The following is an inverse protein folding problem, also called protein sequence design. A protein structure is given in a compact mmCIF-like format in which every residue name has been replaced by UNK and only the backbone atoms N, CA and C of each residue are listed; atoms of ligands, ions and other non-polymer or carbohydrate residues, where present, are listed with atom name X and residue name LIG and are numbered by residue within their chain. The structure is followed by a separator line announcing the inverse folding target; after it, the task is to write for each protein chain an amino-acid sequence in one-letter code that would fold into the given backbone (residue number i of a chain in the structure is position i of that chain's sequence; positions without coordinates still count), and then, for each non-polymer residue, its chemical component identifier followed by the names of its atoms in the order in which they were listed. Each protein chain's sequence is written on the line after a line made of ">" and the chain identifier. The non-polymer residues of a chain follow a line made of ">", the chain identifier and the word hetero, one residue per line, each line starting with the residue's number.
data_IF_344304331320
#
_entry.id   IF_344304331320
#
_cell.length_a   1.000
_cell.length_b   1.000
_cell.length_c   1.000
_cell.angle_alpha   90.00
_cell.angle_beta   90.00
_cell.angle_gamma   90.00
#
_symmetry.space_group_name_H-M   'P 1'
#
loop_
_entity.id
_entity.type
_entity.pdbx_description
1 polymer ?
#
# COMPACT_ATOMS: atom_id res chain seq x y z
N UNK A 1 3.24 -15.04 -9.15
CA UNK A 1 3.49 -16.88 -9.27
C UNK A 1 2.57 -17.29 -10.92
N UNK A 2 1.64 -16.88 -11.01
CA UNK A 2 1.23 -17.11 -12.16
C UNK A 2 2.17 -16.47 -13.45
N UNK A 3 2.62 -15.54 -13.52
CA UNK A 3 4.19 -14.91 -14.65
C UNK A 3 5.04 -16.09 -14.26
N UNK A 4 5.50 -16.39 -13.16
CA UNK A 4 6.30 -17.38 -12.80
C UNK A 4 6.14 -19.18 -13.39
N UNK A 5 4.64 -19.53 -13.32
CA UNK A 5 4.61 -20.76 -13.95
C UNK A 5 3.76 -20.56 -14.82
N UNK A 6 3.31 -19.87 -15.68
CA UNK A 6 2.55 -20.05 -16.99
C UNK A 6 3.96 -19.66 -17.90
N UNK A 7 4.20 -18.08 -17.72
CA UNK A 7 5.04 -17.78 -18.78
C UNK A 7 5.94 -18.58 -19.61
N UNK A 8 6.72 -19.32 -18.82
CA UNK A 8 7.84 -20.65 -19.12
C UNK A 8 6.63 -21.72 -20.39
N UNK A 9 5.94 -21.86 -20.16
CA UNK A 9 5.48 -22.95 -20.83
C UNK A 9 4.58 -22.37 -22.32
N UNK A 10 4.89 -20.40 -22.18
CA UNK A 10 4.52 -20.01 -23.74
C UNK A 10 4.77 -20.65 -25.00
N UNK A 11 6.14 -21.42 -25.00
CA UNK A 11 6.68 -21.78 -26.12
C UNK A 11 5.79 -23.02 -26.56
N UNK A 12 5.15 -23.77 -25.64
CA UNK A 12 4.23 -24.54 -25.93
C UNK A 12 2.88 -24.27 -26.33
N UNK A 13 2.06 -22.95 -25.65
CA UNK A 13 1.15 -22.63 -25.58
C UNK A 13 0.76 -20.97 -26.09
N UNK A 14 0.87 -20.38 -27.17
CA UNK A 14 1.23 -19.41 -27.05
C UNK A 14 0.36 -17.81 -26.23
N UNK A 15 -0.74 -18.61 -25.71
CA UNK A 15 -1.53 -17.48 -25.02
C UNK A 15 -0.98 -17.53 -23.73
N UNK A 16 -0.34 -18.25 -23.04
CA UNK A 16 0.35 -17.90 -22.28
C UNK A 16 1.83 -16.45 -22.22
N UNK A 17 1.95 -16.15 -23.62
CA UNK A 17 2.71 -15.49 -23.73
C UNK A 17 2.09 -13.80 -22.99
N UNK A 18 0.74 -13.95 -22.94
CA UNK A 18 -0.07 -12.97 -22.15
C UNK A 18 0.84 -12.51 -21.09
N UNK A 19 1.14 -13.23 -19.94
CA UNK A 19 1.52 -13.49 -18.68
C UNK A 19 2.63 -12.31 -18.85
N UNK A 20 3.55 -12.13 -20.15
CA UNK A 20 4.45 -11.60 -20.22
C UNK A 20 4.00 -9.99 -20.02
N UNK A 21 3.06 -9.30 -20.24
CA UNK A 21 2.82 -7.91 -20.08
C UNK A 21 2.63 -7.61 -18.76
N UNK A 22 3.72 -6.35 -18.55
CA UNK A 22 2.94 -5.77 -17.04
C UNK A 22 1.41 -5.06 -17.34
N UNK A 23 0.88 -4.77 -18.51
CA UNK A 23 -0.33 -4.13 -18.35
C UNK A 23 -1.09 -5.00 -18.26
N UNK A 24 -1.55 -6.29 -18.69
CA UNK A 24 -2.19 -7.58 -18.53
C UNK A 24 -1.99 -7.64 -17.18
N UNK A 25 -1.24 -8.35 -16.62
CA UNK A 25 -0.80 -8.02 -15.06
C UNK A 25 -1.53 -7.60 -14.48
N UNK A 26 -1.13 -6.11 -14.14
CA UNK A 26 -1.56 -5.13 -13.38
C UNK A 26 -3.15 -4.86 -13.39
N UNK A 27 -3.79 -5.43 -15.21
CA UNK A 27 -5.20 -5.12 -15.11
C UNK A 27 -6.14 -6.61 -14.37
N UNK A 28 -5.16 -7.65 -14.44
CA UNK A 28 -5.61 -8.88 -13.58
C UNK A 28 -5.33 -9.00 -12.12
N UNK A 29 -4.65 -7.74 -11.79
CA UNK A 29 -4.45 -7.81 -10.44
C UNK A 29 -5.40 -7.06 -9.51
N UNK A 30 -5.98 -5.74 -10.40
CA UNK A 30 -6.81 -5.46 -10.07
C UNK A 30 -8.12 -5.76 -9.88
N UNK A 31 -8.88 -6.23 -11.22
CA UNK A 31 -9.58 -7.35 -11.43
C UNK A 31 -10.13 -8.36 -10.09
N UNK A 32 -8.56 -9.14 -9.91
CA UNK A 32 -8.08 -10.11 -8.85
C UNK A 32 -8.71 -9.83 -7.62
N UNK A 33 -8.28 -8.43 -7.36
CA UNK A 33 -8.01 -7.79 -6.03
C UNK A 33 -9.88 -7.41 -5.64
N UNK A 34 -10.55 -6.68 -6.87
CA UNK A 34 -11.60 -6.65 -6.59
C UNK A 34 -12.44 -7.46 -6.37
N UNK A 35 -12.06 -8.99 -7.13
CA UNK A 35 -13.22 -9.63 -6.84
C UNK A 35 -13.28 -10.35 -5.50
N UNK A 36 -11.55 -10.96 -4.76
CA UNK A 36 -11.93 -11.21 -3.67
C UNK A 36 -12.59 -10.27 -2.49
N UNK A 37 -12.01 -9.02 -2.97
CA UNK A 37 -12.63 -8.01 -1.63
C UNK A 37 -14.40 -8.50 -1.65
N UNK A 38 -15.35 -8.51 -3.27
CA UNK A 38 -16.73 -8.61 -3.05
C UNK A 38 -16.88 -9.80 -2.54
N UNK A 39 -16.37 -11.43 -2.62
CA UNK A 39 -16.66 -12.18 -2.41
C UNK A 39 -16.65 -12.66 -0.73
N UNK A 40 -15.06 -11.57 -0.23
CA UNK A 40 -14.84 -12.00 1.13
C UNK A 40 -15.45 -10.25 1.51
N UNK A 41 -15.81 -9.87 1.62
CA UNK A 41 -16.29 -8.24 2.22
C UNK A 41 -17.66 -8.62 3.03
N UNK A 42 -18.56 -8.95 2.36
CA UNK A 42 -19.65 -9.59 3.20
C UNK A 42 -19.61 -10.69 4.53
N UNK A 43 -19.07 -11.74 4.45
CA UNK A 43 -18.54 -12.96 5.67
C UNK A 43 -17.66 -11.67 6.93
N UNK A 44 -16.00 -11.02 6.01
CA UNK A 44 -15.59 -10.70 6.93
C UNK A 44 -16.49 -9.69 7.95
N UNK A 45 -17.23 -8.66 7.29
CA UNK A 45 -17.93 -7.74 7.99
C UNK A 45 -18.75 -8.08 8.66
N UNK A 46 -19.68 -9.23 8.57
CA UNK A 46 -20.65 -10.47 9.55
C UNK A 46 -19.70 -10.52 10.47
N UNK A 47 -18.57 -11.30 10.42
CA UNK A 47 -17.80 -12.03 11.66
C UNK A 47 -17.01 -10.35 12.41
N UNK A 48 -16.89 -9.76 11.96
CA UNK A 48 -15.94 -8.33 12.56
C UNK A 48 -17.81 -7.83 13.52
N UNK A 49 -18.67 -7.37 12.78
CA UNK A 49 -19.69 -6.90 13.50
C UNK A 49 -20.13 -7.93 14.78
N UNK A 50 -19.65 -9.19 14.76
CA UNK A 50 -20.36 -10.50 15.76
C UNK A 50 -19.24 -10.23 16.76
N UNK A 51 -17.83 -9.66 16.57
CA UNK A 51 -17.29 -9.54 17.40
C UNK A 51 -17.23 -7.97 18.22
N UNK A 52 -17.93 -7.15 17.43
CA UNK A 52 -17.98 -5.79 18.16
C UNK A 52 -19.26 -5.02 17.56
N UNK A 53 -20.14 -5.49 18.53
CA UNK A 53 -21.12 -5.51 18.68
C UNK A 53 -22.18 -4.04 19.29
N UNK A 54 -20.86 -3.30 19.82
CA UNK A 54 -20.70 -1.99 20.38
C UNK A 54 -20.21 -1.16 19.39
N UNK A 55 -19.94 -1.81 18.30
CA UNK A 55 -18.80 -1.03 17.04
C UNK A 55 -17.71 -0.22 17.78
N UNK A 56 -16.75 0.49 17.68
CA UNK A 56 -15.33 1.32 17.71
C UNK A 56 -15.60 2.27 18.70
N UNK A 57 -15.02 1.96 19.84
CA UNK A 57 -15.16 3.45 21.31
C UNK A 57 -14.59 4.58 20.55
N UNK A 58 -15.92 5.09 20.64
CA UNK A 58 -15.87 6.46 20.17
C UNK A 58 -15.06 7.38 21.16
N UNK A 59 -14.10 8.35 20.42
CA UNK A 59 -13.34 9.29 21.20
C UNK A 59 -14.46 10.57 21.82
N UNK A 60 -14.00 11.37 22.56
CA UNK A 60 -15.04 12.37 23.61
C UNK A 60 -14.93 13.73 22.22
N UNK A 61 -13.30 13.42 22.22
CA UNK A 61 -13.14 14.90 21.39
C UNK A 61 -13.47 15.01 19.98
N UNK A 62 -13.71 14.41 19.45
CA UNK A 62 -14.38 13.95 18.08
C UNK A 62 -15.58 15.23 17.78
N UNK A 63 -15.86 15.33 16.20
CA UNK A 63 -17.23 15.98 15.95
C UNK A 63 -18.08 15.52 16.32
N UNK A 64 -19.52 16.38 16.54
CA UNK A 64 -20.53 15.86 16.82
C UNK A 64 -21.07 14.93 16.07
N UNK A 65 -21.19 14.85 14.41
CA UNK A 65 -21.67 13.93 13.60
C UNK A 65 -20.74 12.97 13.60
N UNK A 66 -20.20 12.38 14.23
CA UNK A 66 -19.23 11.33 14.42
C UNK A 66 -19.56 10.47 15.15
N UNK A 67 -20.13 10.76 16.44
CA UNK A 67 -21.13 10.59 17.53
C UNK A 67 -22.10 9.34 17.06
N UNK A 68 -22.77 10.36 15.90
CA UNK A 68 -24.27 9.73 15.39
C UNK A 68 -23.90 8.25 14.63
N UNK A 69 -23.10 8.74 13.35
CA UNK A 69 -22.36 7.48 12.25
C UNK A 69 -21.57 6.51 12.62
N UNK A 70 -21.02 6.67 13.63
CA UNK A 70 -19.87 5.66 13.90
C UNK A 70 -20.42 4.95 14.87
N UNK A 71 -21.65 4.74 15.61
CA UNK A 71 -22.09 3.67 16.15
C UNK A 71 -22.54 2.25 15.61
N UNK A 72 -22.07 1.26 16.15
CA UNK A 72 -22.38 0.49 15.68
C UNK A 72 -21.86 -0.46 14.03
N UNK A 73 -20.82 0.62 13.41
CA UNK A 73 -19.95 0.05 13.00
C UNK A 73 -18.74 -0.71 13.03
N UNK A 74 -18.66 -1.70 12.59
CA UNK A 74 -16.97 -2.44 13.17
C UNK A 74 -15.76 -2.02 12.35
N UNK A 75 -14.62 -1.89 12.97
CA UNK A 75 -13.58 -1.51 12.36
C UNK A 75 -12.64 -2.69 12.11
N UNK A 76 -11.10 -2.04 11.94
CA UNK A 76 -10.36 -3.34 11.08
C UNK A 76 -10.80 -4.25 9.88
N UNK A 77 -11.58 -3.29 8.78
CA UNK A 77 -11.58 -3.37 7.25
C UNK A 77 -10.55 -2.87 6.55
N UNK A 78 -9.24 -2.72 7.35
CA UNK A 78 -8.07 -2.69 6.59
C UNK A 78 -7.52 -4.34 6.21
N UNK A 79 -8.11 -5.25 7.06
CA UNK A 79 -7.60 -6.33 6.98
C UNK A 79 -8.16 -7.06 5.26
N UNK A 80 -9.21 -6.63 5.33
CA UNK A 80 -9.71 -7.23 3.79
C UNK A 80 -8.93 -6.63 2.29
N UNK A 81 -8.40 -5.28 2.98
CA UNK A 81 -7.56 -4.61 2.04
C UNK A 81 -6.22 -5.69 1.78
N UNK A 82 -5.44 -5.66 3.03
CA UNK A 82 -4.29 -6.40 3.21
C UNK A 82 -4.45 -7.99 2.55
N UNK A 83 -5.76 -8.64 2.74
CA UNK A 83 -5.95 -9.96 1.96
C UNK A 83 -5.91 -9.59 0.66
N UNK A 84 -6.98 -9.10 0.02
CA UNK A 84 -6.71 -8.69 -1.29
C UNK A 84 -5.79 -8.72 -2.33
N UNK A 85 -5.07 -7.62 -1.69
CA UNK A 85 -3.85 -6.99 -1.76
C UNK A 85 -2.69 -7.98 -2.13
N UNK A 86 -2.27 -8.79 -0.95
CA UNK A 86 -1.60 -10.12 -1.23
C UNK A 86 -1.77 -10.96 -2.24
N UNK A 87 -2.92 -11.25 -2.08
CA UNK A 87 -3.40 -12.68 -2.91
C UNK A 87 -3.38 -11.73 -4.31
N UNK A 88 -4.19 -10.72 -4.92
CA UNK A 88 -4.03 -10.25 -6.14
C UNK A 88 -2.26 -10.62 -6.69
N UNK A 89 -1.53 -9.49 -5.07
CA UNK A 89 0.22 -9.07 -6.06
C UNK A 89 1.04 -10.28 -5.98
N UNK A 90 0.48 -11.42 -5.14
CA UNK A 90 1.29 -12.67 -5.07
C UNK A 90 1.10 -13.69 -5.88
N UNK A 91 -0.42 -13.30 -6.97
CA UNK A 91 -0.57 -14.09 -7.65
C UNK A 91 -0.31 -14.29 -9.09
N UNK A 92 -0.20 -12.09 -9.45
CA UNK A 92 -0.10 -11.57 -10.80
C UNK A 92 1.57 -10.99 -10.80
N UNK A 93 2.26 -10.43 -9.42
CA UNK A 93 3.55 -10.34 -9.82
C UNK A 93 4.52 -11.46 -10.23
N UNK A 94 5.94 -10.64 -10.71
CA UNK A 94 6.87 -11.64 -10.69
C UNK A 94 7.52 -11.79 -9.00
N UNK A 95 7.51 -12.94 -8.79
CA UNK A 95 7.94 -13.03 -7.32
C UNK A 95 9.16 -13.56 -7.31
N UNK A 96 10.25 -12.99 -8.18
CA UNK A 96 11.74 -13.24 -8.73
C UNK A 96 12.25 -11.35 -8.00
N UNK A 97 11.31 -10.83 -7.85
CA UNK A 97 11.69 -9.08 -8.00
C UNK A 97 11.27 -8.79 -6.38
N UNK A 98 12.93 -8.51 -6.26
CA UNK A 98 13.07 -7.78 -5.00
C UNK A 98 12.11 -6.80 -4.65
N UNK A 99 12.03 -5.81 -5.15
CA UNK A 99 11.01 -4.70 -4.33
C UNK A 99 9.21 -5.15 -4.50
N UNK A 100 8.83 -6.14 -4.92
CA UNK A 100 7.35 -6.76 -4.66
C UNK A 100 7.56 -7.45 -3.36
N UNK A 101 8.53 -7.72 -3.11
CA UNK A 101 8.80 -7.72 -1.77
C UNK A 101 8.97 -7.38 -0.50
N UNK A 102 10.08 -5.68 -1.17
CA UNK A 102 10.05 -4.83 -0.24
C UNK A 102 8.60 -4.20 0.01
N UNK A 103 7.70 -3.85 -1.43
CA UNK A 103 6.64 -3.45 -1.08
C UNK A 103 5.45 -4.59 -0.07
N UNK A 104 5.45 -5.42 0.23
CA UNK A 104 4.59 -6.67 0.93
C UNK A 104 5.32 -6.33 1.95
N UNK A 105 6.57 -6.55 2.62
CA UNK A 105 7.12 -6.10 4.13
C UNK A 105 6.46 -4.92 4.51
N UNK A 106 6.54 -3.67 4.12
CA UNK A 106 6.43 -2.41 4.47
C UNK A 106 4.86 -2.46 4.59
N UNK A 107 4.06 -2.93 3.31
CA UNK A 107 2.47 -3.10 3.66
C UNK A 107 1.92 -3.81 4.85
N UNK A 108 2.41 -4.87 4.97
CA UNK A 108 1.55 -5.91 5.93
C UNK A 108 2.19 -5.68 7.38
N UNK A 109 3.48 -5.05 7.38
CA UNK A 109 4.39 -4.97 8.73
C UNK A 109 3.53 -3.95 9.27
N UNK A 110 3.32 -2.25 8.23
CA UNK A 110 2.51 -1.80 9.09
C UNK A 110 1.11 -1.77 9.60
N UNK A 111 0.64 -2.42 8.02
CA UNK A 111 -0.89 -2.93 8.76
C UNK A 111 -0.96 -4.14 10.18
N UNK A 112 0.30 -4.94 9.84
CA UNK A 112 0.28 -5.97 11.35
C UNK A 112 0.22 -4.63 12.37
N UNK A 113 1.20 -3.58 12.95
CA UNK A 113 1.06 -2.59 13.79
C UNK A 113 -0.57 -2.03 13.68
N UNK A 114 -1.02 -1.22 12.58
CA UNK A 114 -2.63 -0.83 12.62
C UNK A 114 -3.55 -2.05 13.50
N UNK A 115 -2.85 -3.11 12.94
CA UNK A 115 -3.71 -4.76 13.42
C UNK A 115 -4.09 -4.51 14.67
N UNK A 116 -2.68 -5.02 15.51
CA UNK A 116 -2.60 -4.57 17.04
C UNK A 116 -2.78 -3.57 17.74
N UNK A 117 -3.11 -2.38 16.84
CA UNK A 117 -3.14 -1.48 17.69
C UNK A 117 -5.22 -1.13 17.70
N UNK A 118 -5.56 -1.42 16.59
CA UNK A 118 -7.57 -1.69 16.40
C UNK A 118 -7.80 -3.06 17.60
N UNK A 119 -7.06 -4.42 17.52
CA UNK A 119 -7.38 -5.02 18.81
C UNK A 119 -6.80 -4.90 20.18
N UNK A 120 -6.18 -3.73 20.33
CA UNK A 120 -5.58 -3.34 21.82
C UNK A 120 -7.21 -2.64 21.99
N UNK A 121 -7.53 -1.64 20.91
CA UNK A 121 -8.30 -0.76 21.18
C UNK A 121 -9.98 -1.16 21.71
N UNK A 122 -10.00 -2.53 20.24
CA UNK A 122 -11.37 -3.31 20.79
C UNK A 122 -11.42 -4.32 22.10
N UNK A 123 -10.05 -4.78 22.39
CA UNK A 123 -10.02 -5.53 23.68
C UNK A 123 -10.33 -4.85 25.78
N UNK A 124 -9.61 -3.26 24.99
CA UNK A 124 -9.21 -2.57 26.61
C UNK A 124 -11.13 -1.94 26.34
N UNK A 125 -12.06 -2.06 25.17
CA UNK A 125 -12.45 -1.04 25.02
C UNK A 125 -12.53 0.70 25.51
N UNK A 126 -11.19 1.01 25.34
CA UNK A 126 -10.93 2.05 25.19
C UNK A 126 -10.52 2.74 24.37
N UNK A 127 -10.11 4.33 23.84
CA UNK A 127 -9.52 4.92 22.96
C UNK A 127 -8.16 4.68 22.87
N UNK A 128 -7.63 4.53 23.70
CA UNK A 128 -6.10 4.10 24.09
C UNK A 128 -5.69 2.81 23.26
N UNK A 129 -5.02 2.63 22.02
CA UNK A 129 -4.53 1.81 21.91
C UNK A 129 -3.25 1.98 22.25
N UNK A 130 -2.44 1.26 21.21
CA UNK A 130 -0.75 1.38 21.45
C UNK A 130 -0.01 2.37 21.92
N UNK A 131 1.06 2.22 22.25
CA UNK A 131 1.42 3.53 22.75
C UNK A 131 2.09 4.66 21.48
N UNK A 132 1.86 5.83 20.96
CA UNK A 132 2.66 6.32 19.58
C UNK A 132 3.66 5.95 19.77
N UNK A 133 4.68 5.98 20.47
CA UNK A 133 6.05 5.95 20.97
C UNK A 133 6.38 4.60 20.15
N UNK A 134 5.89 3.36 20.88
CA UNK A 134 6.09 1.78 20.19
C UNK A 134 5.59 1.93 18.65
N UNK A 135 4.37 2.36 18.47
CA UNK A 135 4.11 2.20 17.37
C UNK A 135 5.14 2.95 15.79
N UNK A 136 5.93 4.15 16.73
CA UNK A 136 6.66 5.18 15.85
C UNK A 136 8.02 4.08 15.49
N UNK A 137 8.35 3.30 16.79
CA UNK A 137 9.56 2.88 16.90
C UNK A 137 9.36 1.21 15.88
N UNK A 138 8.06 0.55 15.81
CA UNK A 138 7.94 -0.26 15.19
C UNK A 138 7.97 0.20 13.54
N UNK A 139 7.54 0.97 13.56
CA UNK A 139 7.81 1.60 12.21
C UNK A 139 8.59 1.90 11.54
N UNK A 140 9.82 2.51 12.00
CA UNK A 140 11.04 3.09 11.93
C UNK A 140 11.41 1.33 11.66
N UNK A 141 11.78 0.34 12.93
CA UNK A 141 12.31 -0.72 12.31
C UNK A 141 12.10 -1.21 11.01
N UNK A 142 10.90 -1.50 10.44
CA UNK A 142 10.25 -1.84 9.45
C UNK A 142 10.71 -1.17 8.15
N UNK A 143 10.87 0.56 8.37
CA UNK A 143 11.58 1.20 7.23
C UNK A 143 13.27 0.92 7.16
N UNK A 144 13.80 0.95 7.99
CA UNK A 144 15.25 0.58 8.19
C UNK A 144 15.40 -0.52 7.49
N UNK A 145 14.43 -1.38 7.34
CA UNK A 145 14.99 -3.24 6.90
C UNK A 145 14.68 -2.52 5.08
N UNK A 146 13.55 -2.06 5.17
CA UNK A 146 12.90 -2.05 3.65
C UNK A 146 13.89 -0.68 3.28
N UNK A 147 13.98 0.08 3.80
CA UNK A 147 15.61 1.07 2.75
C UNK A 147 16.69 0.60 2.64
N UNK A 148 17.19 -0.08 3.50
CA UNK A 148 18.42 -1.25 3.29
C UNK A 148 17.68 -1.89 2.37
N UNK A 149 17.03 -2.45 2.36
CA UNK A 149 16.79 -3.40 1.20
C UNK A 149 17.01 -2.72 -0.52
N UNK A 150 15.87 -1.78 -0.31
CA UNK A 150 15.89 -0.90 -1.66
C UNK A 150 17.25 -0.48 -2.01
N UNK A 151 18.40 -0.27 -1.19
CA UNK A 151 19.32 0.50 -1.58
C UNK A 151 20.12 -1.15 -1.89
N UNK A 152 20.37 -1.82 -1.58
CA UNK A 152 20.88 -3.29 -2.35
C UNK A 152 20.68 -3.35 -3.26
N UNK A 153 19.01 -3.03 -4.42
CA UNK A 153 18.26 -3.65 -5.22
C UNK A 153 18.51 -2.20 -6.14
N UNK A 154 19.12 -1.19 -5.72
CA UNK A 154 19.23 -0.44 -6.73
C UNK A 154 20.63 -0.05 -7.21
N UNK A 155 21.14 0.49 -8.24
CA UNK A 155 22.62 0.87 -8.73
C UNK A 155 22.98 2.34 -8.33
N UNK A 156 24.47 2.48 -8.12
CA UNK A 156 24.45 3.57 -7.59
C UNK A 156 24.97 4.40 -8.76
N UNK A 157 24.69 5.61 -9.18
CA UNK A 157 24.42 6.66 -7.61
C UNK A 157 22.93 6.87 -7.11
N UNK A 158 22.17 6.35 -7.78
CA UNK A 158 20.44 6.23 -7.46
C UNK A 158 20.28 5.70 -6.06
N UNK A 159 20.61 4.22 -6.17
CA UNK A 159 20.86 3.61 -4.82
C UNK A 159 20.75 4.46 -3.35
N UNK A 160 21.61 5.86 -2.93
CA UNK A 160 21.37 6.92 -2.21
C UNK A 160 21.04 7.78 -2.46
N UNK A 161 20.52 8.49 -3.66
CA UNK A 161 20.53 9.49 -4.40
C UNK A 161 19.18 10.30 -3.73
N UNK A 162 18.71 11.25 -4.06
CA UNK A 162 17.61 11.63 -4.34
C UNK A 162 17.07 12.56 -5.54
N UNK A 163 16.16 12.04 -6.16
CA UNK A 163 15.83 13.07 -7.69
C UNK A 163 14.61 14.40 -6.73
N UNK A 164 15.16 15.32 -7.57
CA UNK A 164 14.40 16.73 -7.68
C UNK A 164 13.05 16.80 -8.53
N UNK A 165 11.91 16.57 -8.27
CA UNK A 165 10.96 16.98 -9.37
C UNK A 165 11.14 17.90 -10.65
N UNK A 166 10.92 17.79 -11.76
CA UNK A 166 11.11 18.79 -13.24
C UNK A 166 12.47 19.09 -13.41
N UNK A 167 13.74 18.74 -12.65
CA UNK A 167 15.07 18.92 -12.56
C UNK A 167 15.58 17.27 -12.80
N UNK A 168 15.79 17.52 -14.21
CA UNK A 168 15.88 15.89 -14.72
C UNK A 168 17.95 15.36 -14.33
N UNK A 169 18.52 16.38 -14.14
CA UNK A 169 20.38 16.11 -13.54
C UNK A 169 20.58 16.43 -12.31
N UNK A 170 18.92 16.87 -11.10
CA UNK A 170 19.82 17.17 -9.96
C UNK A 170 19.20 15.80 -9.60
N UNK A 171 20.58 15.32 -8.91
CA UNK A 171 20.10 13.92 -8.17
C UNK A 171 21.33 14.26 -6.68
N UNK A 172 20.16 14.70 -5.21
CA UNK A 172 20.83 15.17 -4.64
C UNK A 172 21.87 13.98 -4.04
N UNK A 173 22.64 13.88 -3.53
CA UNK A 173 23.38 12.52 -3.37
C UNK A 173 23.75 12.73 -1.21
N UNK A 174 22.30 11.78 -1.01
CA UNK A 174 22.17 11.76 0.58
C UNK A 174 23.34 10.65 0.97
N UNK A 175 23.81 9.67 0.63
CA UNK A 175 24.54 8.55 0.84
C UNK A 175 24.07 8.30 2.27
N UNK A 176 24.63 7.97 3.50
CA UNK A 176 23.64 7.76 4.28
C UNK A 176 22.51 7.83 4.91
N UNK A 177 22.48 8.89 4.56
CA UNK A 177 21.41 10.19 5.28
C UNK A 177 20.51 9.68 4.58
N UNK A 178 20.62 9.11 3.40
CA UNK A 178 19.20 8.47 2.42
C UNK A 178 18.46 7.34 3.24
N UNK A 179 18.82 6.52 4.46
CA UNK A 179 18.22 5.74 5.29
C UNK A 179 16.98 6.83 5.59
N UNK A 180 17.49 7.59 6.46
CA UNK A 180 17.02 8.73 7.39
C UNK A 180 15.68 8.74 6.21
N UNK A 181 16.22 9.48 5.44
CA UNK A 181 15.18 10.29 4.36
C UNK A 181 14.06 9.31 4.14
N UNK A 182 14.53 7.72 3.90
CA UNK A 182 13.60 6.92 3.48
C UNK A 182 12.79 6.50 4.34
N UNK A 183 13.05 5.98 5.42
CA UNK A 183 11.89 5.90 6.63
C UNK A 183 11.27 7.47 7.10
N UNK A 184 11.95 8.57 6.90
CA UNK A 184 10.53 9.92 6.84
C UNK A 184 9.82 10.17 5.86
N UNK A 185 9.74 9.37 4.76
CA UNK A 185 9.16 9.33 3.29
C UNK A 185 7.79 8.23 4.53
N UNK A 186 8.56 7.13 4.20
CA UNK A 186 7.36 5.84 4.24
C UNK A 186 6.94 5.83 5.30
N UNK A 187 7.46 6.24 6.96
CA UNK A 187 6.77 6.70 8.01
C UNK A 187 5.95 7.62 7.84
N UNK A 188 6.12 8.61 7.37
CA UNK A 188 5.41 10.13 7.24
C UNK A 188 3.75 9.89 6.15
N UNK A 189 4.51 9.40 4.99
CA UNK A 189 3.30 8.82 4.56
C UNK A 189 1.78 7.87 4.86
N UNK A 190 2.81 6.97 5.82
CA UNK A 190 1.91 6.25 6.85
C UNK A 190 1.10 7.14 7.72
N UNK A 191 1.56 7.66 8.44
CA UNK A 191 0.70 8.67 9.30
C UNK A 191 -0.14 9.69 8.81
N UNK A 192 0.32 10.39 7.59
CA UNK A 192 -0.61 11.27 6.97
C UNK A 192 -1.50 10.48 6.68
N UNK A 193 -2.09 9.54 6.04
CA UNK A 193 -3.33 8.60 5.63
C UNK A 193 -4.05 8.19 6.76
N UNK A 194 -3.07 7.89 7.86
CA UNK A 194 -4.09 7.86 9.50
C UNK A 194 -4.60 8.96 9.69
N UNK A 195 -3.88 10.23 9.79
CA UNK A 195 -4.61 11.31 10.05
C UNK A 195 -5.98 11.73 9.08
N UNK A 196 -5.77 11.04 8.27
CA UNK A 196 -6.80 11.52 7.01
C UNK A 196 -7.90 10.67 7.16
N UNK A 197 -8.04 9.47 7.58
CA UNK A 197 -9.10 8.43 8.30
C UNK A 197 -9.86 8.72 9.00
N UNK A 198 -10.03 10.03 9.51
CA UNK A 198 -11.20 10.39 10.46
C UNK A 198 -12.36 10.41 9.83
N UNK A 199 -12.95 10.51 8.73
CA UNK A 199 -14.11 10.07 8.28
C UNK A 199 -14.45 9.01 6.87
N UNK A 200 -15.89 8.58 6.45
CA UNK A 200 -16.24 7.93 5.84
C UNK A 200 -16.09 7.88 4.42
N UNK A 201 -15.02 7.08 3.84
CA UNK A 201 -14.46 7.42 2.71
C UNK A 201 -13.68 8.07 2.33
N UNK A 202 -13.28 9.23 3.02
CA UNK A 202 -12.32 10.49 3.16
C UNK A 202 -10.68 9.59 2.71
N UNK A 203 -10.41 8.96 3.20
CA UNK A 203 -8.70 8.79 2.91
C UNK A 203 -8.73 7.40 1.68
N UNK A 204 -10.13 6.60 1.46
CA UNK A 204 -9.57 6.02 0.26
C UNK A 204 -9.43 6.22 -0.95
N UNK A 205 -10.12 7.39 -0.77
CA UNK A 205 -9.84 7.91 -2.19
C UNK A 205 -8.97 8.60 -2.76
N UNK A 206 -8.53 9.51 -2.00
CA UNK A 206 -7.59 9.96 -2.10
C UNK A 206 -6.01 9.36 -2.20
N UNK A 207 -5.76 7.69 -1.70
CA UNK A 207 -4.83 6.94 -1.58
C UNK A 207 -5.19 6.07 -2.88
N UNK A 208 -6.46 5.83 -3.78
CA UNK A 208 -6.80 5.14 -5.00
C UNK A 208 -6.22 5.82 -6.12
N UNK A 209 -6.59 7.54 -6.14
CA UNK A 209 -5.99 8.47 -7.18
C UNK A 209 -4.52 8.34 -7.16
N UNK A 210 -3.95 8.08 -6.01
CA UNK A 210 -2.21 8.41 -5.54
C UNK A 210 -1.56 6.73 -5.84
N UNK A 211 -2.34 5.43 -5.73
CA UNK A 211 -1.44 4.19 -5.87
C UNK A 211 -1.77 4.13 -7.85
N UNK A 212 -2.64 5.06 -8.66
CA UNK A 212 -3.07 4.98 -9.66
C UNK A 212 -1.99 5.84 -10.31
N UNK A 213 -1.58 6.84 -9.98
CA UNK A 213 -0.57 7.53 -10.78
C UNK A 213 1.08 7.01 -10.24
N UNK A 214 0.91 5.97 -9.33
CA UNK A 214 2.54 5.65 -8.80
C UNK A 214 2.39 4.27 -9.62
N UNK A 215 1.31 3.52 -10.16
CA UNK A 215 1.49 2.28 -10.93
C UNK A 215 1.81 2.81 -12.24
N UNK A 216 1.21 4.18 -12.84
CA UNK A 216 2.13 4.93 -14.08
C UNK A 216 3.25 5.18 -14.01
N UNK A 217 3.55 5.68 -12.87
CA UNK A 217 4.90 5.71 -12.50
C UNK A 217 6.20 4.88 -12.36
N UNK A 218 5.50 3.63 -11.69
CA UNK A 218 6.17 2.18 -11.62
C UNK A 218 6.82 1.81 -13.14
N UNK A 219 5.15 1.97 -14.16
CA UNK A 219 5.93 1.24 -15.24
C UNK A 219 6.35 2.48 -16.27
N UNK A 220 6.72 3.50 -15.77
CA UNK A 220 7.21 4.01 -16.92
C UNK A 220 8.77 4.16 -16.29
N UNK A 221 8.88 4.09 -15.12
CA UNK A 221 10.28 4.26 -14.48
C UNK A 221 10.94 2.61 -15.22
N UNK A 222 10.32 1.69 -14.75
CA UNK A 222 10.67 0.26 -15.20
C UNK A 222 10.70 0.26 -16.37
N UNK A 223 10.66 0.48 -17.50
CA UNK A 223 10.99 0.59 -18.75
C UNK A 223 12.07 1.66 -19.58
N UNK A 224 12.92 1.01 -19.84
CA UNK A 224 14.58 1.97 -20.40
C UNK A 224 13.66 2.45 -21.53
N UNK A 225 12.87 2.20 -22.60
CA UNK A 225 12.46 2.84 -23.33
C UNK A 225 12.03 4.28 -23.35
N UNK A 226 10.76 4.20 -22.26
CA UNK A 226 9.83 5.56 -21.75
C UNK A 226 10.97 6.07 -20.81
N UNK A 227 11.71 5.62 -20.01
CA UNK A 227 12.99 6.13 -18.98
C UNK A 227 13.62 6.96 -19.65
N UNK A 228 14.27 6.50 -20.68
CA UNK A 228 14.60 7.82 -21.37
C UNK A 228 14.24 8.32 -22.57
N UNK A 229 12.90 8.39 -23.26
CA UNK A 229 12.04 9.31 -23.55
C UNK A 229 11.73 10.32 -23.23
N UNK A 230 11.07 10.00 -21.55
CA UNK A 230 10.84 10.86 -20.89
C UNK A 230 11.60 12.00 -20.01
N UNK A 231 13.06 10.84 -19.65
CA UNK A 231 14.39 11.92 -19.31
C UNK A 231 14.03 11.60 -17.48
N UNK A 232 13.79 10.54 -17.33
CA UNK A 232 13.40 10.57 -15.85
C UNK A 232 14.39 8.72 -15.79
N UNK A 233 14.43 9.04 -14.20
CA UNK A 233 15.86 7.76 -13.87
C UNK A 233 15.05 6.48 -14.06
N UNK A 234 15.89 5.70 -15.08
CA UNK A 234 15.43 4.54 -14.76
C UNK A 234 15.75 3.26 -13.71
N UNK A 235 14.83 2.88 -12.99
CA UNK A 235 15.12 1.85 -12.05
C UNK A 235 14.68 0.53 -12.61
N UNK A 236 15.42 -0.51 -12.77
CA UNK A 236 15.38 -1.75 -13.21
C UNK A 236 14.52 -2.66 -12.56
N UNK A 237 13.23 -3.35 -12.99
CA UNK A 237 12.53 -4.34 -11.93
C UNK A 237 11.59 -3.51 -11.28
N UNK A 238 11.29 -1.98 -10.92
CA UNK A 238 10.10 -1.28 -10.38
C UNK A 238 9.10 -1.30 -10.87
N UNK A 239 9.09 -2.10 -12.72
CA UNK A 239 7.34 -2.35 -13.15
C UNK A 239 6.82 -2.75 -12.75
N UNK A 240 7.02 -3.94 -11.70
CA UNK A 240 6.60 -4.79 -11.35
C UNK A 240 5.76 -4.40 -10.13
N UNK A 241 5.85 -3.10 -9.83
CA UNK A 241 4.99 -2.34 -8.32
C UNK A 241 3.83 -1.64 -9.22
N UNK A 242 3.74 -1.96 -10.41
CA UNK A 242 2.50 -1.21 -11.30
C UNK A 242 1.21 -2.37 -10.89
N UNK A 243 1.96 -3.91 -10.98
CA UNK A 243 0.83 -5.07 -10.51
C UNK A 243 0.53 -4.68 -9.21
N UNK A 244 1.51 -4.39 -8.36
CA UNK A 244 1.20 -4.23 -6.77
C UNK A 244 0.22 -3.08 -6.57
N UNK A 245 0.49 -1.71 -6.98
CA UNK A 245 -0.30 -0.49 -7.32
C UNK A 245 -2.14 -1.07 -7.70
N UNK A 246 -1.87 -1.87 -8.68
CA UNK A 246 -2.84 -2.21 -9.49
C UNK A 246 -3.99 -3.33 -8.21
N UNK A 247 -3.09 -3.96 -8.09
CA UNK A 247 -3.82 -4.82 -6.59
C UNK A 247 -4.92 -4.13 -5.48
N UNK A 248 -3.39 -3.10 -5.15
CA UNK A 248 -4.14 -1.85 -4.10
C UNK A 248 -5.34 -0.86 -4.71
N UNK A 249 -5.42 -0.89 -5.82
CA UNK A 249 -6.52 0.56 -6.30
C UNK A 249 -7.83 -0.52 -6.70
N UNK A 250 -7.80 -1.92 -7.29
CA UNK A 250 -9.16 -3.09 -7.01
C UNK A 250 -9.20 -3.49 -5.96
N UNK A 251 -8.04 -3.80 -4.90
CA UNK A 251 -8.62 -3.71 -3.19
C UNK A 251 -9.14 -2.38 -2.89
N UNK A 252 -9.34 -1.24 -2.79
CA UNK A 252 -9.46 -0.09 -2.02
C UNK A 252 -10.62 0.04 -2.71
N UNK A 253 -11.09 -0.13 -4.49
CA UNK A 253 -12.45 0.11 -4.75
C UNK A 253 -13.42 -0.62 -4.50
N UNK A 254 -13.00 -2.19 -4.17
CA UNK A 254 -13.65 -3.29 -3.12
C UNK A 254 -13.87 -2.66 -1.77
N UNK A 255 -12.97 -1.88 -1.56
CA UNK A 255 -13.03 -1.47 0.53
C UNK A 255 -14.32 -0.81 0.38
N UNK A 256 -13.94 0.52 -0.55
CA UNK A 256 -14.77 2.33 -1.17
C UNK A 256 -16.32 1.13 -1.06
N UNK A 257 -16.61 0.31 -1.63
CA UNK A 257 -17.84 -0.85 -1.81
C UNK A 257 -18.57 -0.62 -0.54
N UNK A 258 -18.05 -1.02 0.50
CA UNK A 258 -18.44 -1.03 2.08
C UNK A 258 -18.39 0.11 2.63
N UNK A 259 -17.38 0.66 2.87
CA UNK A 259 -17.01 1.92 3.20
C UNK A 259 -17.59 3.30 2.91
N UNK A 260 -18.49 3.33 1.73
CA UNK A 260 -19.24 4.39 0.99
C UNK A 260 -20.77 4.88 1.85
N UNK A 261 -20.65 6.23 1.94
CA UNK A 261 -21.91 6.47 2.75
C UNK A 261 -23.08 5.79 2.16
N UNK A 262 -23.56 5.17 3.64
CA UNK A 262 -23.39 5.35 5.12
C UNK A 262 -22.80 4.07 5.46
N UNK A 263 -21.58 4.18 5.55
CA UNK A 263 -20.50 2.99 6.21
C UNK A 263 -21.01 1.78 6.61
N UNK A 264 -20.45 0.45 6.11
CA UNK A 264 -20.67 -0.86 6.79
C UNK A 264 -19.65 -1.38 7.41
N UNK A 265 -18.24 -0.82 7.34
CA UNK A 265 -16.95 -1.10 8.02
C UNK A 265 -15.79 0.00 7.82
N UNK A 266 -15.33 0.53 9.20
CA UNK A 266 -14.07 1.81 9.08
C UNK A 266 -13.03 0.39 8.53
N UNK A 267 -11.87 1.09 8.15
CA UNK A 267 -10.64 0.95 7.33
C UNK A 267 -10.09 0.67 8.69
N UNK A 268 -9.97 1.04 9.74
CA UNK A 268 -8.81 1.28 10.67
C UNK A 268 -7.17 1.77 10.53
N UNK A 269 -6.88 1.55 12.02
CA UNK A 269 -5.30 1.52 11.93
C UNK A 269 -4.31 0.76 10.83
N UNK A 270 -5.32 -0.49 10.90
CA UNK A 270 -5.15 -1.49 9.88
C UNK A 270 -4.84 -1.58 8.49
N UNK A 271 -6.15 -0.53 7.98
CA UNK A 271 -6.05 0.07 6.72
C UNK A 271 -5.16 1.16 6.01
N UNK A 272 -5.21 2.34 7.00
CA UNK A 272 -4.95 3.72 6.82
C UNK A 272 -2.78 3.64 6.80
N UNK A 273 -2.52 2.67 8.07
CA UNK A 273 -1.17 2.55 8.35
C UNK A 273 -0.42 1.94 7.27
N UNK A 274 -0.99 0.84 7.09
CA UNK A 274 -0.61 -0.10 5.84
C UNK A 274 -0.58 0.85 4.10
N UNK A 275 -1.82 0.95 4.29
CA UNK A 275 -2.01 2.07 2.62
C UNK A 275 -1.11 3.05 2.60
N UNK A 276 -0.91 3.91 3.32
CA UNK A 276 -0.16 4.93 3.76
C UNK A 276 1.96 4.61 3.28
N UNK A 277 2.03 2.94 3.77
CA UNK A 277 3.40 2.53 4.27
C UNK A 277 3.20 2.07 2.39
N UNK A 278 2.59 1.55 2.35
CA UNK A 278 2.54 1.13 0.52
C UNK A 278 2.91 2.15 -0.78
N UNK A 279 2.32 3.36 -0.28
CA UNK A 279 2.47 4.81 -1.17
C UNK A 279 4.00 5.15 -0.80
N UNK A 280 4.18 4.92 0.43
CA UNK A 280 5.83 5.24 1.06
C UNK A 280 6.45 4.74 0.35
N UNK A 281 6.43 3.52 0.46
CA UNK A 281 7.71 2.59 0.00
C UNK A 281 7.73 2.81 -1.79
N UNK A 282 6.78 2.43 -2.57
CA UNK A 282 6.89 2.51 -3.72
C UNK A 282 7.36 3.96 -4.25
N UNK A 283 7.24 4.96 -3.52
CA UNK A 283 7.55 6.29 -4.11
C UNK A 283 8.99 6.04 -3.93
N UNK A 284 9.66 5.96 -2.69
CA UNK A 284 11.32 5.37 -2.15
C UNK A 284 11.86 4.12 -3.71
N UNK A 285 10.63 3.57 -3.75
CA UNK A 285 11.30 2.13 -4.97
C UNK A 285 11.62 3.03 -6.06
N UNK A 286 10.62 3.58 -6.55
CA UNK A 286 10.18 4.37 -7.55
C UNK A 286 11.30 5.74 -8.01
N UNK A 287 12.17 6.10 -6.92
CA UNK A 287 12.72 7.40 -6.85
C UNK A 287 11.64 8.65 -7.15
N UNK A 288 10.64 9.22 -6.79
CA UNK A 288 9.62 9.84 -6.46
C UNK A 288 9.21 10.07 -5.29
N UNK A 289 10.18 10.64 -4.33
CA UNK A 289 9.71 10.30 -2.97
C UNK A 289 9.33 11.73 -2.35
N UNK A 290 9.82 12.84 -3.54
CA UNK A 290 8.81 13.92 -3.86
C UNK A 290 7.85 14.54 -4.30
N UNK A 291 7.31 13.50 -5.37
CA UNK A 291 5.85 13.40 -5.98
C UNK A 291 4.86 13.21 -4.86
N UNK A 292 5.34 12.12 -3.94
CA UNK A 292 4.54 12.11 -2.69
C UNK A 292 3.93 13.16 -2.16
N UNK A 293 4.90 13.63 -1.83
CA UNK A 293 4.38 15.21 -0.69
C UNK A 293 3.56 16.14 -1.50
#
# INVERSE_FOLDING_TARGET
>A
MLYNLLFPLADEFGLFNLFRYITLRTGGAVVTALIVSFILGPPVIRWLKSKQAEGQPIRDDGPQSHLLTKKGTPTMGGVLILFAVSVATLLWADLTNGFVWVALLVTLGFGAIGFADDYIKLTTRSSKGLSGKAKLLAQIIIGCAAAYWITVLTPRPLATGVTVPFFKDVLLPFGAFFVAWAIFVMVGASNAVNLTDGLDGLAIMPVLIAAACFALIAYLVGNAVFSNYLQIHFVRGTGELAVFCGALVGAGLGFLWFNAPPAMVFMGDTGSLSMGGALGVVSVATKHEMVLA
#
